data_IF_828231967711
#
_entry.id   IF_828231967711
#
_cell.length_a   1.000
_cell.length_b   1.000
_cell.length_c   1.000
_cell.angle_alpha   90.00
_cell.angle_beta   90.00
_cell.angle_gamma   90.00
#
_symmetry.space_group_name_H-M   'P 1'
#
loop_
_entity.id
_entity.type
_entity.pdbx_description
1 polymer ?
#
# COMPACT_ATOMS: atom_id res chain seq x y z
N UNK A 1 36.57 -44.53 42.03
CA UNK A 1 34.91 -44.86 41.83
C UNK A 1 35.02 -42.86 41.23
N UNK A 2 34.74 -42.80 39.78
CA UNK A 2 34.34 -41.13 38.94
C UNK A 2 33.05 -40.82 39.57
N UNK A 3 33.28 -40.28 40.71
CA UNK A 3 31.90 -39.10 40.61
C UNK A 3 31.19 -38.40 39.19
N UNK A 4 29.84 -39.42 39.16
CA UNK A 4 28.88 -38.65 38.17
C UNK A 4 28.70 -37.28 38.24
N UNK A 5 28.74 -36.46 36.89
CA UNK A 5 28.54 -35.28 37.55
C UNK A 5 27.02 -34.72 37.57
N UNK A 6 27.35 -34.04 38.06
CA UNK A 6 25.69 -33.14 38.87
C UNK A 6 24.60 -32.54 37.61
N UNK A 7 23.78 -33.27 37.08
CA UNK A 7 23.33 -33.40 36.20
C UNK A 7 22.77 -31.55 35.66
N UNK A 8 22.33 -30.93 36.88
CA UNK A 8 22.55 -29.03 36.76
C UNK A 8 23.28 -28.45 36.36
N UNK A 9 24.73 -29.11 36.36
CA UNK A 9 26.45 -28.43 35.83
C UNK A 9 26.36 -28.80 34.51
N UNK A 10 25.58 -30.42 33.88
CA UNK A 10 25.68 -30.44 32.45
C UNK A 10 24.72 -29.30 31.67
N UNK A 11 23.63 -29.16 32.13
CA UNK A 11 22.54 -28.36 31.85
C UNK A 11 23.02 -26.56 31.39
N UNK A 12 23.45 -26.51 32.64
CA UNK A 12 24.33 -24.81 32.25
C UNK A 12 25.37 -25.27 31.56
N UNK A 13 26.27 -25.81 31.35
CA UNK A 13 27.37 -25.65 30.51
C UNK A 13 26.88 -26.06 28.78
N UNK A 14 25.65 -26.38 28.82
CA UNK A 14 25.00 -26.67 27.24
C UNK A 14 24.29 -25.70 27.48
N UNK A 15 23.93 -24.73 28.13
CA UNK A 15 23.16 -23.12 28.09
C UNK A 15 24.31 -22.11 27.46
N UNK A 16 25.15 -22.38 28.39
CA UNK A 16 25.89 -21.36 27.64
C UNK A 16 27.02 -21.87 26.50
N UNK A 17 27.25 -23.30 26.06
CA UNK A 17 27.61 -22.86 24.59
C UNK A 17 26.80 -22.88 24.05
N UNK A 18 25.16 -23.07 23.78
CA UNK A 18 24.14 -22.68 23.25
C UNK A 18 24.39 -21.06 23.46
N UNK A 19 24.62 -19.92 24.08
CA UNK A 19 24.45 -18.23 23.83
C UNK A 19 25.68 -17.95 23.44
N UNK A 20 27.00 -18.70 23.70
CA UNK A 20 28.00 -18.22 22.83
C UNK A 20 27.76 -19.06 20.90
N UNK A 21 27.38 -19.96 20.97
CA UNK A 21 26.75 -20.49 19.32
C UNK A 21 25.53 -19.24 19.08
N UNK A 22 24.52 -18.62 19.54
CA UNK A 22 23.81 -17.73 19.59
C UNK A 22 25.05 -16.01 18.85
N UNK A 23 25.09 -15.89 19.99
CA UNK A 23 26.13 -14.74 19.71
C UNK A 23 27.11 -14.84 18.18
N UNK A 24 27.75 -15.80 17.92
CA UNK A 24 28.32 -16.45 16.76
C UNK A 24 27.69 -16.25 16.13
N UNK A 25 26.80 -16.41 15.78
CA UNK A 25 25.33 -16.37 14.35
C UNK A 25 25.11 -15.10 14.29
N UNK A 26 24.62 -13.99 15.22
CA UNK A 26 24.22 -12.92 15.32
C UNK A 26 25.28 -12.26 14.93
N UNK A 27 26.64 -12.67 15.50
CA UNK A 27 27.95 -11.62 14.83
C UNK A 27 27.92 -12.11 13.21
N UNK A 28 27.75 -12.99 12.43
CA UNK A 28 28.15 -13.39 11.36
C UNK A 28 27.32 -13.13 10.30
N UNK A 29 25.68 -13.32 10.97
CA UNK A 29 24.97 -13.23 9.88
C UNK A 29 24.45 -11.96 9.74
N UNK A 30 24.96 -11.12 11.40
CA UNK A 30 24.67 -9.58 11.00
C UNK A 30 25.59 -8.90 10.18
N UNK A 31 26.74 -8.64 10.34
CA UNK A 31 27.59 -8.32 9.50
C UNK A 31 27.45 -8.89 8.18
N UNK A 32 27.02 -9.93 7.42
CA UNK A 32 26.82 -10.30 6.00
C UNK A 32 25.82 -9.58 6.13
N UNK A 33 24.62 -9.53 6.40
CA UNK A 33 23.14 -9.15 6.39
C UNK A 33 23.17 -7.42 6.38
N UNK A 34 24.23 -7.00 7.13
CA UNK A 34 24.51 -5.38 7.64
C UNK A 34 23.51 -4.99 6.30
N UNK A 35 24.11 -4.85 4.91
CA UNK A 35 24.02 -3.68 3.93
C UNK A 35 22.64 -4.44 3.54
N UNK A 36 22.25 -5.47 3.41
CA UNK A 36 20.47 -5.86 2.78
C UNK A 36 19.57 -5.55 4.35
N UNK A 37 19.59 -5.42 5.15
CA UNK A 37 18.79 -5.24 6.08
C UNK A 37 18.43 -3.70 6.77
N UNK A 38 19.95 -2.85 5.95
CA UNK A 38 19.78 -1.63 5.78
C UNK A 38 19.05 -1.24 4.47
N UNK A 39 19.35 -1.76 3.39
CA UNK A 39 18.66 -1.31 2.20
C UNK A 39 16.86 -2.01 2.89
N UNK A 40 16.78 -3.13 2.70
CA UNK A 40 15.21 -3.37 3.31
C UNK A 40 14.56 -2.87 4.21
N UNK A 41 15.09 -2.58 5.38
CA UNK A 41 14.63 -2.15 6.36
C UNK A 41 13.96 -0.25 6.13
N UNK A 42 15.15 0.39 5.48
CA UNK A 42 14.69 1.47 4.44
C UNK A 42 13.63 1.74 4.02
N UNK A 43 13.70 0.74 2.32
CA UNK A 43 12.93 0.44 1.90
C UNK A 43 11.46 0.33 2.07
N UNK A 44 11.30 -0.79 2.84
CA UNK A 44 10.07 -0.55 4.06
C UNK A 44 9.43 0.24 4.58
N UNK A 45 10.16 0.83 5.22
CA UNK A 45 9.43 2.50 5.82
C UNK A 45 9.13 3.39 4.92
N UNK A 46 10.13 3.56 3.64
CA UNK A 46 9.74 4.28 2.17
C UNK A 46 8.09 3.87 1.69
N UNK A 47 8.25 2.49 1.63
CA UNK A 47 7.11 2.01 0.95
C UNK A 47 5.75 1.91 2.25
N UNK A 48 5.73 2.24 3.56
CA UNK A 48 4.74 2.21 4.34
C UNK A 48 4.60 3.86 4.50
N UNK A 49 5.85 4.62 4.34
CA UNK A 49 5.58 5.59 4.41
C UNK A 49 5.70 6.65 2.78
N UNK A 50 5.18 6.67 1.62
CA UNK A 50 4.86 7.09 0.47
C UNK A 50 5.34 8.66 0.20
N UNK A 51 4.70 8.90 1.49
CA UNK A 51 5.24 10.79 1.38
C UNK A 51 6.47 11.00 1.48
N UNK A 52 7.46 10.10 2.30
CA UNK A 52 8.41 10.35 2.47
C UNK A 52 9.52 10.07 1.52
N UNK A 53 10.46 11.29 1.80
CA UNK A 53 11.32 11.60 0.28
C UNK A 53 10.86 11.60 -1.36
N UNK A 54 9.27 11.58 -1.34
CA UNK A 54 8.56 12.01 -2.59
C UNK A 54 8.87 14.04 -2.30
N UNK A 55 8.49 14.65 -3.18
CA UNK A 55 8.20 15.74 -3.30
C UNK A 55 7.02 16.19 -3.57
N UNK A 56 6.13 15.18 -2.94
CA UNK A 56 4.21 14.76 -3.24
C UNK A 56 4.52 16.08 -1.78
N UNK A 57 3.31 17.01 -2.06
CA UNK A 57 3.16 17.96 -0.94
C UNK A 57 1.08 17.13 -0.71
N UNK A 58 1.27 16.68 0.50
CA UNK A 58 -0.52 16.26 1.14
C UNK A 58 -0.83 17.34 1.65
N UNK A 59 -2.16 17.86 1.41
CA UNK A 59 -3.19 18.57 1.92
C UNK A 59 -4.54 17.71 1.83
N UNK A 60 -4.94 18.03 3.16
CA UNK A 60 -6.13 17.89 3.78
C UNK A 60 -6.64 18.59 3.30
N UNK A 61 -8.15 18.52 3.27
CA UNK A 61 -8.99 19.57 2.94
C UNK A 61 -10.57 18.67 3.58
N UNK A 62 -11.20 19.87 4.06
CA UNK A 62 -13.10 19.88 4.31
C UNK A 62 -13.41 19.81 2.95
N UNK A 63 -15.22 19.89 3.82
CA UNK A 63 -16.26 20.25 2.76
C UNK A 63 -16.56 21.48 1.97
N UNK A 64 -15.77 22.28 2.39
CA UNK A 64 -15.53 23.82 1.82
C UNK A 64 -15.04 23.33 0.22
N UNK A 65 -14.14 22.89 0.08
CA UNK A 65 -13.71 22.64 -1.01
C UNK A 65 -14.77 22.00 -2.31
N UNK A 66 -15.72 21.30 -1.93
CA UNK A 66 -16.70 20.82 -2.46
C UNK A 66 -18.31 21.64 -2.98
N UNK A 67 -17.62 23.14 -1.92
CA UNK A 67 -19.02 23.96 -1.87
C UNK A 67 -20.28 23.88 -3.01
N UNK A 68 -19.32 24.54 -4.07
CA UNK A 68 -19.67 24.73 -5.37
C UNK A 68 -19.84 23.83 -6.48
N UNK A 69 -19.51 22.55 -5.87
CA UNK A 69 -19.67 21.55 -6.99
C UNK A 69 -21.08 20.30 -6.77
N UNK A 70 -20.98 19.43 -7.59
CA UNK A 70 -21.77 18.43 -7.34
C UNK A 70 -21.14 17.15 -6.24
N UNK A 71 -20.41 17.50 -5.84
CA UNK A 71 -20.28 16.78 -4.66
C UNK A 71 -20.43 17.46 -3.72
N UNK A 72 -21.11 19.10 -3.37
CA UNK A 72 -21.51 19.50 -2.24
C UNK A 72 -22.56 18.70 -1.02
N UNK A 73 -23.35 18.06 -2.31
CA UNK A 73 -24.94 17.50 -1.99
C UNK A 73 -24.77 16.09 -2.98
N UNK A 74 -23.79 15.16 -2.18
CA UNK A 74 -24.10 13.96 -2.78
C UNK A 74 -25.79 13.67 -2.73
N UNK A 75 -25.68 12.62 -4.03
CA UNK A 75 -27.17 11.72 -3.52
C UNK A 75 -27.58 11.50 -2.95
N UNK A 76 -28.58 11.24 -1.97
CA UNK A 76 -28.88 10.85 -1.07
C UNK A 76 -29.13 8.97 -1.36
N UNK A 77 -28.34 8.08 -0.24
CA UNK A 77 -27.55 6.70 -0.80
C UNK A 77 -28.99 6.15 -0.75
N UNK A 78 -29.54 5.97 0.06
CA UNK A 78 -31.13 5.21 -0.23
C UNK A 78 -31.66 5.65 -1.48
N UNK A 79 -32.03 7.39 -1.67
CA UNK A 79 -32.76 7.73 -2.86
C UNK A 79 -31.90 6.67 -4.11
N UNK A 80 -30.85 6.96 -4.22
CA UNK A 80 -30.07 6.24 -5.44
C UNK A 80 -30.62 4.92 -5.49
N UNK A 81 -29.84 3.78 -4.32
CA UNK A 81 -30.55 2.86 -3.90
C UNK A 81 -31.79 2.51 -4.63
N UNK A 82 -32.96 3.04 -3.99
CA UNK A 82 -34.27 3.03 -4.49
C UNK A 82 -34.47 2.81 -6.09
N UNK A 83 -33.64 3.80 -6.63
CA UNK A 83 -33.60 4.51 -7.81
C UNK A 83 -33.18 2.86 -9.09
N UNK A 84 -31.65 2.72 -8.23
CA UNK A 84 -31.27 1.59 -8.81
C UNK A 84 -32.00 0.31 -9.08
N UNK A 85 -32.99 0.46 -7.60
CA UNK A 85 -34.07 -0.81 -7.50
C UNK A 85 -34.93 -1.23 -8.36
N UNK A 86 -35.35 0.45 -8.87
CA UNK A 86 -36.26 0.13 -9.29
C UNK A 86 -36.16 -0.28 -10.87
N UNK A 87 -34.55 -0.32 -11.27
CA UNK A 87 -34.28 -1.00 -12.33
C UNK A 87 -34.18 -2.34 -12.63
N UNK A 88 -34.43 -2.83 -11.45
CA UNK A 88 -34.26 -4.50 -11.34
C UNK A 88 -35.41 -5.30 -11.78
N UNK A 89 -35.48 -6.67 -11.55
CA UNK A 89 -36.07 -7.53 -12.16
C UNK A 89 -37.06 -7.26 -10.80
N UNK A 90 -38.39 -7.45 -10.92
CA UNK A 90 -39.78 -8.07 -9.98
C UNK A 90 -39.46 -8.95 -9.26
N UNK A 91 -39.81 -8.70 -8.20
CA UNK A 91 -39.59 -10.09 -7.10
C UNK A 91 -38.20 -9.88 -5.91
N UNK A 92 -37.60 -8.82 -6.20
CA UNK A 92 -36.27 -8.48 -5.40
C UNK A 92 -36.77 -7.71 -4.06
N UNK A 93 -36.58 -8.01 -2.82
CA UNK A 93 -36.89 -7.27 -1.68
C UNK A 93 -36.13 -5.96 -1.52
N UNK A 94 -36.65 -4.91 -0.82
CA UNK A 94 -36.06 -3.58 -0.86
C UNK A 94 -34.88 -3.84 -0.61
N UNK A 95 -33.89 -2.35 -0.76
CA UNK A 95 -32.41 -2.57 -0.62
C UNK A 95 -31.86 -2.42 1.21
N UNK A 96 -31.34 -3.97 1.61
CA UNK A 96 -31.02 -3.83 2.92
C UNK A 96 -29.09 -3.41 2.42
N UNK A 97 -28.53 -3.35 3.97
CA UNK A 97 -27.10 -2.73 4.19
C UNK A 97 -26.50 -1.69 3.35
N UNK A 98 -26.96 -0.38 2.69
CA UNK A 98 -27.02 0.49 1.90
C UNK A 98 -25.75 1.14 2.15
N UNK A 99 -24.36 0.68 1.36
CA UNK A 99 -22.98 2.25 1.47
C UNK A 99 -22.17 2.19 0.09
N UNK A 100 -21.69 3.26 -0.05
CA UNK A 100 -20.82 3.54 -0.52
C UNK A 100 -18.99 2.70 -0.57
N UNK A 101 -18.43 1.93 -1.50
CA UNK A 101 -17.52 1.44 -1.61
C UNK A 101 -16.55 2.55 -2.37
N UNK A 102 -15.23 2.54 -2.39
CA UNK A 102 -14.28 3.40 -2.45
C UNK A 102 -14.26 4.74 -2.17
N UNK A 103 -13.71 5.44 -3.39
CA UNK A 103 -13.21 7.03 -3.09
C UNK A 103 -13.49 7.92 -4.58
N UNK A 104 -13.70 9.12 -4.20
CA UNK A 104 -13.76 9.72 -5.44
C UNK A 104 -12.07 10.15 -5.70
N UNK A 105 -12.43 9.83 -6.88
CA UNK A 105 -10.32 10.56 -6.98
C UNK A 105 -10.86 11.24 -8.39
N UNK A 106 -10.24 12.49 -8.53
CA UNK A 106 -9.79 13.47 -9.30
C UNK A 106 -8.39 13.33 -9.64
N UNK A 107 -8.05 14.04 -11.19
CA UNK A 107 -6.64 13.98 -11.98
C UNK A 107 -6.43 15.07 -12.43
N UNK A 108 -5.74 16.09 -11.88
CA UNK A 108 -5.47 17.26 -12.70
C UNK A 108 -4.16 17.19 -13.21
N UNK A 109 -3.56 18.63 -14.19
CA UNK A 109 -1.98 18.71 -14.34
C UNK A 109 -2.68 19.97 -14.85
N UNK A 110 -1.45 21.02 -14.19
CA UNK A 110 -0.65 22.33 -14.40
C UNK A 110 0.89 22.09 -15.45
N UNK A 111 0.89 23.67 -15.83
CA UNK A 111 2.36 23.27 -16.32
C UNK A 111 3.47 22.79 -15.01
N UNK A 112 3.39 23.38 -14.19
CA UNK A 112 4.69 22.62 -13.01
C UNK A 112 4.02 21.92 -12.00
N UNK A 113 3.19 20.64 -11.85
CA UNK A 113 2.68 19.85 -11.04
C UNK A 113 1.36 19.19 -11.62
N UNK A 114 1.49 17.63 -10.83
CA UNK A 114 0.13 16.51 -11.40
C UNK A 114 -0.63 16.59 -9.89
N UNK A 115 -2.02 16.77 -9.83
CA UNK A 115 -2.54 16.79 -9.06
C UNK A 115 -3.74 15.07 -8.60
N UNK A 116 -3.62 14.86 -7.36
CA UNK A 116 -4.54 13.69 -7.56
C UNK A 116 -5.40 13.85 -5.88
N UNK A 117 -6.71 14.36 -6.46
CA UNK A 117 -7.45 14.79 -5.34
C UNK A 117 -8.60 13.24 -5.19
N UNK A 118 -7.84 12.83 -3.41
CA UNK A 118 -9.33 11.89 -3.40
C UNK A 118 -10.10 12.38 -2.28
N UNK A 119 -11.46 12.06 -3.03
CA UNK A 119 -12.23 12.85 -1.90
C UNK A 119 -13.23 11.15 -0.99
N UNK A 120 -13.70 11.35 0.26
CA UNK A 120 -14.76 10.93 0.48
C UNK A 120 -15.71 10.71 0.11
N UNK A 121 -16.83 9.88 -0.04
CA UNK A 121 -18.24 9.78 -0.59
C UNK A 121 -19.09 10.85 -0.01
N UNK A 122 -18.82 10.82 1.20
CA UNK A 122 -19.88 11.75 2.12
C UNK A 122 -19.70 13.22 1.49
N UNK A 123 -18.79 13.25 1.06
CA UNK A 123 -18.46 14.97 0.34
C UNK A 123 -17.83 15.91 2.13
N UNK A 124 -17.08 14.84 2.98
CA UNK A 124 -17.06 15.40 4.23
C UNK A 124 -15.62 15.90 4.38
N UNK A 125 -14.78 14.98 3.83
CA UNK A 125 -13.01 15.29 3.88
C UNK A 125 -12.40 14.61 2.47
N UNK A 126 -11.40 15.40 2.60
CA UNK A 126 -10.79 14.30 1.13
C UNK A 126 -8.58 14.74 1.57
N UNK A 127 -8.21 14.24 0.50
CA UNK A 127 -6.82 14.34 0.67
C UNK A 127 -6.43 14.68 -0.96
N UNK A 128 -5.74 15.59 -1.13
CA UNK A 128 -4.93 16.06 -2.52
C UNK A 128 -3.20 15.86 -2.46
N UNK A 129 -2.80 14.92 -2.97
CA UNK A 129 -1.82 15.31 -3.24
C UNK A 129 -1.44 16.28 -4.73
N UNK A 130 -0.26 17.12 -4.22
CA UNK A 130 0.12 17.56 -5.66
C UNK A 130 1.82 16.86 -5.84
N UNK A 131 1.94 16.63 -6.99
CA UNK A 131 3.52 16.39 -7.47
C UNK A 131 3.82 17.07 -8.23
N UNK A 132 4.98 17.94 -8.09
CA UNK A 132 5.84 18.52 -9.07
C UNK A 132 5.52 17.82 -10.35
N UNK A 133 5.50 18.54 -11.95
CA UNK A 133 5.95 17.37 -12.74
C UNK A 133 7.53 17.81 -12.84
N UNK A 134 7.87 16.77 -12.76
CA UNK A 134 9.40 16.26 -12.97
C UNK A 134 9.80 17.24 -14.51
N UNK A 135 10.53 18.09 -14.37
CA UNK A 135 10.78 18.59 -15.64
C UNK A 135 11.35 17.02 -17.24
N UNK A 136 10.03 17.13 -17.43
CA UNK A 136 10.62 16.09 -18.03
C UNK A 136 11.82 15.58 -19.31
N UNK A 137 12.97 15.31 -18.45
CA UNK A 137 13.94 14.65 -18.85
C UNK A 137 13.98 13.36 -19.10
N UNK A 138 13.11 12.78 -19.79
CA UNK A 138 12.01 11.70 -20.72
C UNK A 138 12.57 12.32 -22.39
N UNK A 139 13.19 12.51 -22.85
CA UNK A 139 13.16 12.45 -24.22
C UNK A 139 11.70 11.83 -24.87
N UNK A 140 11.01 12.41 -25.30
CA UNK A 140 10.08 11.05 -25.65
C UNK A 140 10.39 10.25 -26.66
N UNK A 141 9.82 9.00 -26.75
CA UNK A 141 10.38 8.21 -27.63
C UNK A 141 9.79 8.77 -28.65
N UNK A 142 10.43 9.12 -29.80
CA UNK A 142 10.08 9.60 -31.38
C UNK A 142 9.03 8.54 -31.80
N UNK A 143 7.70 8.43 -32.06
CA UNK A 143 7.02 7.77 -32.97
C UNK A 143 6.57 6.12 -32.63
N UNK A 144 5.49 6.05 -31.65
CA UNK A 144 4.91 5.51 -31.55
C UNK A 144 3.18 6.08 -31.81
N UNK A 145 2.56 5.65 -32.86
CA UNK A 145 1.38 6.16 -33.43
C UNK A 145 0.37 6.09 -32.26
N UNK A 146 -0.25 6.60 -31.23
CA UNK A 146 -1.52 6.23 -30.93
C UNK A 146 -2.49 5.51 -31.35
N UNK A 147 -2.38 4.21 -30.48
CA UNK A 147 -4.01 3.24 -30.84
C UNK A 147 -4.96 3.59 -30.73
N UNK A 148 -5.93 3.90 -31.86
CA UNK A 148 -7.39 4.91 -31.70
C UNK A 148 -7.93 3.08 -31.09
N UNK A 149 -8.49 3.29 -29.71
CA UNK A 149 -9.46 2.21 -29.04
C UNK A 149 -10.94 2.78 -29.11
N UNK A 150 -11.81 2.15 -29.75
CA UNK A 150 -13.49 2.73 -29.80
C UNK A 150 -14.29 2.51 -28.99
N UNK A 151 -14.05 3.27 -27.77
CA UNK A 151 -14.89 3.39 -26.46
C UNK A 151 -14.28 3.89 -25.03
N UNK A 152 -14.09 5.26 -25.93
CA UNK A 152 -14.28 6.66 -24.46
C UNK A 152 -15.33 7.31 -23.50
N UNK A 153 -15.60 7.15 -22.63
CA UNK A 153 -16.64 7.73 -22.25
C UNK A 153 -16.18 8.90 -22.22
N UNK A 154 -16.70 10.11 -22.37
CA UNK A 154 -16.43 11.41 -22.22
C UNK A 154 -16.10 11.97 -20.81
N UNK A 155 -14.59 12.01 -20.84
CA UNK A 155 -13.49 12.90 -19.63
C UNK A 155 -13.73 13.86 -19.68
N UNK A 156 -14.86 14.86 -20.23
CA UNK A 156 -14.94 15.95 -21.16
C UNK A 156 -15.78 16.54 -20.22
N UNK A 157 -16.40 16.39 -19.53
CA UNK A 157 -16.71 17.56 -18.41
C UNK A 157 -15.72 17.78 -17.13
N UNK A 158 -15.44 19.31 -17.61
CA UNK A 158 -15.24 20.49 -17.16
C UNK A 158 -15.81 20.21 -15.62
N UNK A 159 -14.74 19.68 -14.82
CA UNK A 159 -15.47 20.40 -13.38
C UNK A 159 -15.27 21.70 -12.93
N UNK A 160 -15.58 22.33 -12.32
CA UNK A 160 -15.62 23.53 -11.69
C UNK A 160 -14.26 23.61 -11.00
N UNK A 161 -13.47 24.45 -11.60
CA UNK A 161 -12.26 24.99 -10.72
C UNK A 161 -12.76 24.83 -9.62
N UNK A 162 -11.94 24.79 -8.30
CA UNK A 162 -12.23 24.87 -7.30
C UNK A 162 -10.91 26.18 -7.09
N UNK A 163 -11.81 27.06 -7.38
CA UNK A 163 -11.70 28.90 -7.25
C UNK A 163 -10.95 28.81 -6.01
N UNK A 164 -9.83 29.43 -5.54
CA UNK A 164 -9.53 30.13 -4.43
C UNK A 164 -8.36 29.12 -3.39
N UNK A 165 -8.99 27.62 -3.37
CA UNK A 165 -7.74 26.53 -2.98
C UNK A 165 -7.37 25.38 -4.05
N UNK A 166 -7.37 25.35 -5.04
CA UNK A 166 -6.96 24.59 -6.41
C UNK A 166 -6.53 25.16 -7.52
N UNK A 167 -4.90 25.63 -7.79
CA UNK A 167 -4.32 26.16 -8.92
C UNK A 167 -4.22 24.75 -10.22
N UNK A 168 -5.32 23.95 -9.91
CA UNK A 168 -5.01 22.50 -10.92
C UNK A 168 -6.57 22.80 -12.23
N UNK A 169 -6.09 23.65 -13.32
CA UNK A 169 -6.46 23.25 -14.32
C UNK A 169 -7.32 22.13 -15.06
N UNK A 170 -8.56 21.57 -15.50
CA UNK A 170 -8.41 20.54 -15.75
C UNK A 170 -8.82 19.26 -15.41
N UNK A 171 -9.20 19.32 -13.74
CA UNK A 171 -9.31 18.36 -13.07
C UNK A 171 -10.49 17.36 -13.76
N UNK A 172 -10.06 16.38 -13.61
CA UNK A 172 -10.64 15.33 -14.99
C UNK A 172 -11.07 13.67 -13.60
N UNK A 173 -12.18 13.81 -13.61
CA UNK A 173 -12.63 12.85 -12.72
C UNK A 173 -12.33 11.33 -13.38
N UNK A 174 -11.68 10.59 -12.30
CA UNK A 174 -11.06 9.43 -13.27
C UNK A 174 -11.60 8.05 -12.06
N UNK A 175 -12.03 8.17 -11.00
CA UNK A 175 -13.06 7.00 -10.26
C UNK A 175 -13.72 7.38 -9.63
N UNK A 176 -14.80 6.70 -9.41
CA UNK A 176 -16.07 7.45 -8.30
C UNK A 176 -16.33 5.93 -7.85
N UNK A 177 -16.66 6.22 -6.33
CA UNK A 177 -17.29 5.09 -5.95
C UNK A 177 -18.46 4.36 -6.02
N UNK A 178 -18.49 3.29 -5.79
CA UNK A 178 -19.52 2.55 -6.45
C UNK A 178 -20.63 2.34 -5.32
N UNK A 179 -21.72 1.96 -5.82
CA UNK A 179 -23.18 1.94 -4.64
C UNK A 179 -23.35 0.49 -4.65
N UNK A 180 -23.32 0.53 -2.98
CA UNK A 180 -23.37 -1.13 -2.82
C UNK A 180 -24.52 -1.64 -1.98
N UNK A 181 -25.29 -2.36 -2.26
CA UNK A 181 -26.90 -3.07 -1.37
C UNK A 181 -26.90 -4.43 -1.32
N UNK A 182 -27.20 -5.11 -0.55
CA UNK A 182 -28.03 -6.40 -0.58
C UNK A 182 -29.14 -6.14 -0.39
N UNK A 183 -29.83 -7.08 -1.63
CA UNK A 183 -31.44 -7.88 -1.90
C UNK A 183 -31.26 -8.81 -1.52
N UNK A 184 -32.60 -9.60 -1.82
CA UNK A 184 -33.57 -10.92 -1.08
C UNK A 184 -34.27 -11.09 -1.97
N UNK A 185 -33.71 -12.53 -3.11
CA UNK A 185 -34.77 -12.88 -3.97
C UNK A 185 -35.26 -14.18 -3.37
N UNK A 186 -36.58 -14.35 -2.90
CA UNK A 186 -36.98 -15.86 -2.12
C UNK A 186 -35.95 -16.15 -0.83
N UNK A 187 -35.13 -16.71 -0.54
CA UNK A 187 -34.39 -17.33 0.21
C UNK A 187 -32.99 -17.06 0.27
N UNK A 188 -32.92 -16.39 -1.49
CA UNK A 188 -31.20 -15.61 -1.58
C UNK A 188 -30.73 -14.59 -1.77
N UNK A 189 -29.98 -14.46 -0.49
CA UNK A 189 -29.37 -12.89 -0.78
C UNK A 189 -28.18 -12.81 -1.83
N UNK A 190 -28.38 -11.82 -2.59
CA UNK A 190 -27.77 -10.62 -3.49
C UNK A 190 -27.19 -10.03 -3.03
N UNK A 191 -25.64 -9.51 -3.70
CA UNK A 191 -25.10 -7.93 -3.25
C UNK A 191 -25.14 -7.82 -4.33
N UNK A 192 -25.25 -6.39 -4.91
CA UNK A 192 -25.72 -5.49 -6.01
C UNK A 192 -24.38 -4.65 -6.08
N UNK A 193 -23.49 -4.51 -6.82
CA UNK A 193 -22.56 -3.15 -6.86
C UNK A 193 -22.72 -2.58 -8.00
N UNK A 194 -23.50 -1.18 -8.06
CA UNK A 194 -23.44 -0.51 -9.03
C UNK A 194 -22.44 0.42 -9.50
N UNK A 195 -21.94 0.63 -10.71
CA UNK A 195 -21.21 1.62 -11.14
C UNK A 195 -21.05 2.63 -11.80
N UNK A 196 -21.43 3.58 -10.92
CA UNK A 196 -22.27 5.34 -11.87
C UNK A 196 -21.41 5.64 -13.24
N UNK A 197 -19.90 5.37 -13.20
CA UNK A 197 -19.53 5.95 -14.26
C UNK A 197 -19.34 4.79 -15.31
N UNK A 198 -19.55 3.68 -15.09
CA UNK A 198 -19.60 2.56 -16.49
C UNK A 198 -21.22 2.53 -16.55
N UNK A 199 -22.15 2.57 -16.12
CA UNK A 199 -23.83 2.76 -16.05
C UNK A 199 -23.66 1.28 -15.87
N UNK A 200 -22.73 -0.19 -14.94
CA UNK A 200 -22.83 -1.56 -15.02
C UNK A 200 -23.29 -1.68 -13.19
N UNK A 201 -24.55 -2.49 -13.30
CA UNK A 201 -24.54 -3.35 -12.64
C UNK A 201 -23.81 -4.44 -12.34
N UNK A 202 -23.42 -5.02 -11.39
CA UNK A 202 -23.21 -6.58 -11.03
C UNK A 202 -23.47 -6.88 -9.71
N UNK A 203 -24.02 -8.33 -9.55
CA UNK A 203 -24.67 -8.78 -8.37
C UNK A 203 -23.96 -10.48 -8.91
N UNK A 204 -23.78 -10.47 -7.28
CA UNK A 204 -23.12 -11.34 -6.72
C UNK A 204 -23.84 -12.39 -5.49
N UNK A 205 -24.09 -13.56 -5.48
CA UNK A 205 -24.72 -14.20 -4.55
C UNK A 205 -24.04 -14.32 -3.23
N UNK A 206 -24.53 -13.41 -2.40
CA UNK A 206 -23.74 -13.55 -1.03
C UNK A 206 -24.11 -14.95 -0.16
N UNK A 207 -22.90 -16.12 -0.33
CA UNK A 207 -23.18 -16.98 0.49
C UNK A 207 -22.74 -18.17 -0.30
N UNK A 208 -22.47 -17.42 -1.80
CA UNK A 208 -21.52 -18.55 -2.94
C UNK A 208 -20.21 -18.33 -1.92
N UNK A 209 -19.56 -19.41 -1.03
CA UNK A 209 -18.47 -19.20 -0.50
C UNK A 209 -17.55 -18.91 -1.56
N UNK A 210 -17.06 -17.70 -1.94
CA UNK A 210 -15.97 -17.01 -2.35
C UNK A 210 -14.73 -18.08 -1.51
N UNK A 211 -14.08 -18.61 -2.36
CA UNK A 211 -13.39 -20.03 -1.58
C UNK A 211 -12.56 -19.12 -0.53
N UNK A 212 -12.55 -19.65 0.68
CA UNK A 212 -11.82 -19.01 1.64
C UNK A 212 -10.53 -18.78 1.36
N UNK A 213 -9.88 -17.53 1.36
CA UNK A 213 -8.61 -17.14 0.67
C UNK A 213 -7.36 -18.42 0.94
N UNK A 214 -6.93 -18.88 0.24
CA UNK A 214 -5.64 -19.98 0.62
C UNK A 214 -4.94 -19.29 1.83
N UNK A 215 -4.25 -19.86 2.35
CA UNK A 215 -2.94 -19.58 2.84
C UNK A 215 -1.97 -18.83 2.42
N UNK A 216 -1.55 -18.96 1.10
CA UNK A 216 -1.13 -18.52 0.55
C UNK A 216 -1.32 -16.94 -0.28
N UNK A 217 -2.73 -16.82 -0.26
CA UNK A 217 -3.51 -15.74 -0.77
C UNK A 217 -3.49 -14.77 0.34
N UNK A 218 -3.90 -14.96 1.49
CA UNK A 218 -3.41 -14.95 2.96
C UNK A 218 -2.75 -14.22 3.43
N UNK A 219 -1.59 -14.66 3.43
CA UNK A 219 -0.18 -14.39 3.68
C UNK A 219 0.65 -13.64 2.76
N UNK A 220 -0.19 -13.38 1.33
CA UNK A 220 0.13 -12.71 -0.56
C UNK A 220 -0.52 -11.19 0.38
N UNK A 221 -1.72 -11.55 0.52
CA UNK A 221 -2.30 -9.61 0.94
C UNK A 221 -2.24 -9.70 2.22
N UNK A 222 -1.18 -10.25 3.61
CA UNK A 222 -1.10 -9.73 4.61
C UNK A 222 0.36 -9.18 4.40
N UNK A 223 1.31 -9.99 3.62
CA UNK A 223 2.53 -9.07 3.08
C UNK A 223 2.95 -7.90 2.43
N UNK A 224 1.40 -7.78 1.36
CA UNK A 224 1.51 -6.90 0.48
C UNK A 224 0.33 -4.94 0.76
N UNK A 225 0.04 -5.49 1.98
CA UNK A 225 -1.09 -4.58 2.90
C UNK A 225 0.47 -3.83 3.42
N UNK A 226 0.69 -2.72 2.83
CA UNK A 226 1.40 -1.29 2.88
C UNK A 226 0.74 -0.05 3.03
N UNK A 227 1.03 0.83 3.60
CA UNK A 227 0.33 1.87 3.71
C UNK A 227 -0.67 2.27 4.98
N UNK A 228 -0.52 3.37 5.05
CA UNK A 228 -1.14 3.92 6.20
C UNK A 228 -2.64 4.04 5.97
N UNK A 229 -3.81 4.08 6.45
CA UNK A 229 -4.65 4.49 6.50
C UNK A 229 -5.51 5.69 7.01
N UNK A 230 -5.75 6.97 6.85
CA UNK A 230 -6.51 8.04 7.12
C UNK A 230 -6.95 7.90 8.46
N UNK A 231 -7.21 6.67 9.03
CA UNK A 231 -8.18 6.29 10.15
C UNK A 231 -7.72 5.10 11.05
N UNK A 232 -7.72 5.62 12.35
CA UNK A 232 -6.80 4.34 12.96
C UNK A 232 -8.10 3.27 13.45
N UNK A 233 -7.29 2.22 12.61
CA UNK A 233 -8.12 1.02 12.19
C UNK A 233 -6.82 -0.38 12.17
N UNK A 234 -7.66 -1.16 12.24
CA UNK A 234 -6.91 -2.77 11.99
C UNK A 234 -5.26 -2.45 11.29
N UNK A 235 -5.87 -2.19 10.02
CA UNK A 235 -5.02 -1.86 9.09
C UNK A 235 -3.67 -0.78 9.42
N UNK A 236 -4.01 0.26 10.23
CA UNK A 236 -3.14 1.28 10.57
C UNK A 236 -2.11 0.55 11.62
N UNK A 237 -2.68 -0.34 12.71
CA UNK A 237 -1.96 -1.32 13.86
C UNK A 237 -1.38 -1.88 12.60
N UNK A 238 -1.41 -2.86 11.93
CA UNK A 238 -0.66 -3.57 11.14
C UNK A 238 0.46 -2.99 9.97
N UNK A 239 0.01 -1.67 9.65
CA UNK A 239 1.42 -0.69 8.93
C UNK A 239 2.95 -0.62 10.50
N UNK A 240 2.21 0.16 11.44
CA UNK A 240 2.59 -0.02 12.67
C UNK A 240 4.19 -1.09 13.07
N UNK A 241 2.88 -2.21 13.36
CA UNK A 241 3.84 -3.21 13.16
C UNK A 241 4.76 -4.11 12.39
N UNK A 242 4.57 -3.63 10.78
CA UNK A 242 5.77 -3.59 9.46
C UNK A 242 6.87 -2.83 9.77
N UNK A 243 6.79 -1.64 10.37
CA UNK A 243 7.49 -0.70 10.68
C UNK A 243 8.38 -0.80 11.90
N UNK A 244 7.70 -1.12 13.09
CA UNK A 244 8.52 -1.88 14.12
C UNK A 244 9.71 -3.12 14.09
N UNK A 245 8.70 -4.12 12.85
CA UNK A 245 9.56 -5.44 12.21
C UNK A 245 10.73 -4.15 11.36
N UNK A 246 10.93 -3.53 10.65
CA UNK A 246 11.76 -3.13 9.61
C UNK A 246 13.25 -2.42 10.73
N UNK A 247 12.75 -1.39 11.76
CA UNK A 247 13.33 -1.08 12.21
C UNK A 247 14.28 -1.79 13.43
N UNK A 248 13.82 -2.96 13.96
CA UNK A 248 14.14 -4.41 14.53
C UNK A 248 15.15 -4.87 13.77
N UNK A 249 14.88 -4.97 12.11
CA UNK A 249 16.17 -5.80 11.22
C UNK A 249 17.66 -4.54 11.49
N UNK A 250 17.01 -3.70 11.07
CA UNK A 250 18.13 -2.50 11.12
C UNK A 250 18.94 -2.85 12.34
N UNK A 251 18.45 -2.65 13.73
CA UNK A 251 19.27 -2.54 14.81
C UNK A 251 19.86 -3.76 14.61
N UNK A 252 19.43 -5.31 14.48
CA UNK A 252 19.76 -6.20 14.38
C UNK A 252 21.23 -6.46 13.52
N UNK A 253 21.01 -5.61 12.45
CA UNK A 253 22.55 -5.48 11.66
C UNK A 253 23.14 -4.55 12.95
N UNK A 254 22.74 -3.57 12.88
CA UNK A 254 23.80 -2.44 13.94
C UNK A 254 24.37 -3.09 15.04
N UNK A 255 23.45 -4.48 15.76
CA UNK A 255 24.44 -4.60 16.75
C UNK A 255 25.01 -5.78 16.30
N UNK A 256 25.40 -6.40 15.04
CA UNK A 256 26.02 -6.95 14.63
C UNK A 256 27.42 -6.54 14.59
N UNK A 257 27.47 -5.17 14.16
CA UNK A 257 28.50 -4.71 13.66
C UNK A 257 29.37 -3.96 15.10
N UNK A 258 28.35 -3.70 15.92
CA UNK A 258 29.07 -3.07 17.15
C UNK A 258 29.57 -4.48 17.82
N UNK A 259 28.88 -5.91 17.81
CA UNK A 259 29.79 -6.62 18.33
C UNK A 259 31.18 -6.80 17.47
N UNK A 260 31.21 -6.84 16.39
CA UNK A 260 32.53 -6.96 15.40
C UNK A 260 33.56 -6.19 16.07
N UNK A 261 32.89 -4.50 16.18
CA UNK A 261 33.74 -3.15 16.30
C UNK A 261 34.47 -3.26 17.98
N UNK A 262 33.64 -4.48 18.49
CA UNK A 262 34.23 -4.63 19.99
C UNK A 262 35.27 -5.70 20.21
N UNK A 263 34.66 -6.68 19.17
CA UNK A 263 35.73 -8.36 19.54
C UNK A 263 37.09 -7.76 18.55
N UNK A 264 37.74 -7.63 18.75
CA UNK A 264 39.94 -7.20 17.98
C UNK A 264 39.80 -8.16 17.13
N UNK A 265 39.79 -9.28 18.14
CA UNK A 265 40.31 -10.79 17.51
C UNK A 265 39.28 -11.27 16.06
N UNK A 266 38.16 -10.67 15.92
CA UNK A 266 37.48 -11.25 14.70
C UNK A 266 37.25 -9.71 13.62
N UNK A 267 37.69 -9.31 13.93
CA UNK A 267 38.60 -7.73 12.85
C UNK A 267 37.96 -7.94 11.52
N UNK A 268 38.90 -8.41 11.15
CA UNK A 268 39.90 -9.16 9.61
C UNK A 268 39.02 -10.18 9.17
N UNK A 269 38.59 -11.25 10.04
CA UNK A 269 36.90 -12.76 9.40
C UNK A 269 35.80 -11.00 9.08
N UNK A 270 35.26 -10.59 10.19
CA UNK A 270 34.12 -9.59 10.02
C UNK A 270 34.50 -8.51 8.80
N UNK A 271 35.19 -8.18 8.73
CA UNK A 271 35.85 -7.21 7.80
C UNK A 271 35.41 -8.02 6.36
N UNK A 272 35.89 -9.48 6.05
CA UNK A 272 35.45 -10.13 4.75
C UNK A 272 34.40 -10.64 4.52
N UNK A 273 33.86 -10.74 5.72
CA UNK A 273 31.90 -11.17 5.63
C UNK A 273 31.25 -10.62 4.99
N UNK A 274 31.99 -8.70 5.20
CA UNK A 274 30.49 -7.74 5.26
C UNK A 274 31.37 -7.33 4.02
N UNK A 275 32.59 -7.58 3.30
CA UNK A 275 32.92 -7.11 2.15
C UNK A 275 32.69 -8.00 1.08
N UNK A 276 32.10 -9.46 1.43
CA UNK A 276 31.46 -10.37 0.54
C UNK A 276 29.75 -10.37 0.72
N UNK A 277 28.86 -9.69 1.79
CA UNK A 277 27.93 -9.47 2.03
C UNK A 277 27.54 -8.28 0.64
N UNK A 278 28.54 -7.16 0.77
CA UNK A 278 28.10 -6.11 -0.13
C UNK A 278 28.34 -6.31 -1.53
N UNK A 279 29.15 -7.18 -1.83
CA UNK A 279 29.88 -7.79 -3.12
C UNK A 279 28.69 -8.82 -3.93
N UNK A 280 28.23 -9.83 -2.66
CA UNK A 280 26.63 -10.25 -3.30
C UNK A 280 25.59 -9.36 -3.59
N UNK A 281 25.21 -8.18 -2.92
CA UNK A 281 24.43 -7.15 -3.14
C UNK A 281 24.61 -6.46 -4.88
N UNK A 282 25.66 -6.06 -4.63
CA UNK A 282 26.22 -5.41 -5.69
C UNK A 282 26.32 -6.34 -7.32
N UNK A 283 26.25 -7.45 -6.58
CA UNK A 283 26.33 -8.77 -8.03
C UNK A 283 24.94 -9.27 -8.44
N UNK A 284 23.75 -9.56 -7.26
CA UNK A 284 22.37 -9.36 -7.35
C UNK A 284 22.04 -7.91 -8.30
N UNK A 285 22.32 -6.78 -7.84
CA UNK A 285 21.72 -5.61 -8.40
C UNK A 285 22.10 -5.52 -9.81
N UNK A 286 23.23 -5.66 -9.97
CA UNK A 286 23.98 -5.50 -11.50
C UNK A 286 23.45 -6.11 -12.24
N UNK A 287 22.64 -7.91 -11.35
CA UNK A 287 21.82 -9.05 -12.29
C UNK A 287 20.73 -8.55 -12.95
N UNK A 288 20.10 -8.04 -11.73
CA UNK A 288 18.60 -7.47 -12.10
C UNK A 288 18.44 -6.12 -12.97
N UNK A 289 19.61 -5.25 -12.90
CA UNK A 289 19.90 -3.92 -13.86
C UNK A 289 20.04 -4.26 -15.52
N UNK A 290 21.05 -5.28 -15.22
CA UNK A 290 20.97 -6.20 -17.00
C UNK A 290 19.83 -6.66 -17.31
N UNK A 291 19.53 -7.33 -16.68
CA UNK A 291 18.19 -7.96 -16.89
C UNK A 291 17.08 -7.53 -17.34
N UNK A 292 16.97 -6.10 -16.80
CA UNK A 292 15.79 -5.30 -17.24
C UNK A 292 16.03 -4.19 -18.47
N UNK A 293 16.99 -4.22 -19.09
CA UNK A 293 17.50 -3.60 -20.39
C UNK A 293 17.96 -2.64 -19.92
N UNK A 294 18.17 -1.83 -19.13
CA UNK A 294 18.69 -0.56 -18.55
C UNK A 294 19.97 -0.46 -19.47
#
# INVERSE_FOLDING_TARGET
MAANPNPAARRRRAIQRGFRLARRVHLYFGLFLVPWVGLYGVTALLFNHPDWMHPRSMQAFGREVFADSPLAAPPELSALAAAVHAELPEGLTEPENIRWVGRYRLRGKSDASRYSVYAEPDGRSGVMYTTPNEAEGTHPLESMEPLSVPYALSRDQEWPTVEGHLDAEGLSLDRVPSLMFDVREGDTLWRIEYHPLKGAIEAEQVGERQAAPTARQLLLRLHTQHVYPGAVTVQWLWAWLVDLMGMAMVIWGFTGLLMWWQIKRLRRIGGIVILSGVGAMAVLGWSLYAAMGF
#
